data_IF_337987378994
#
_entry.id   IF_337987378994
#
_cell.length_a   1.000
_cell.length_b   1.000
_cell.length_c   1.000
_cell.angle_alpha   90.00
_cell.angle_beta   90.00
_cell.angle_gamma   90.00
#
_symmetry.space_group_name_H-M   'P 1'
#
loop_
_entity.id
_entity.type
_entity.pdbx_description
1 polymer ?
#
# COMPACT_ATOMS: atom_id res chain seq x y z
N UNK A 1 8.52 -8.89 3.33
CA UNK A 1 9.84 -8.72 2.38
C UNK A 1 9.76 -7.20 3.05
N UNK A 2 10.40 -6.47 3.07
CA UNK A 2 10.98 -4.87 3.48
C UNK A 2 11.64 -4.42 2.60
N UNK A 3 11.83 -3.04 1.91
CA UNK A 3 12.82 -2.29 1.36
C UNK A 3 13.87 -2.09 2.47
N UNK A 4 15.29 -2.70 2.14
CA UNK A 4 15.81 -2.44 3.24
C UNK A 4 16.97 -1.17 3.33
N UNK A 5 16.71 -0.09 1.82
CA UNK A 5 17.35 1.19 2.05
C UNK A 5 16.12 1.87 2.67
N UNK A 6 15.13 2.12 2.65
CA UNK A 6 13.87 3.14 2.69
C UNK A 6 13.22 2.30 4.35
N UNK A 7 13.26 1.18 4.68
CA UNK A 7 13.27 0.27 5.60
C UNK A 7 11.36 0.64 6.13
N UNK A 8 10.54 -0.07 4.93
CA UNK A 8 9.26 0.26 4.42
C UNK A 8 9.01 -1.24 3.87
N UNK A 9 8.06 -1.96 4.67
CA UNK A 9 7.14 -3.08 4.06
C UNK A 9 6.83 -3.24 2.78
N UNK A 10 7.29 -3.87 2.35
CA UNK A 10 6.90 -4.40 0.64
C UNK A 10 5.76 -5.38 0.52
N UNK A 11 5.77 -6.38 2.07
CA UNK A 11 4.70 -7.68 1.90
C UNK A 11 4.29 -7.68 2.94
N UNK A 12 3.12 -7.93 3.60
CA UNK A 12 2.76 -7.84 4.88
C UNK A 12 1.85 -9.27 4.87
N UNK A 13 2.08 -10.19 5.16
CA UNK A 13 1.44 -11.34 5.31
C UNK A 13 0.48 -11.11 7.18
N UNK A 14 -0.81 -11.72 7.11
CA UNK A 14 -1.78 -11.44 8.09
C UNK A 14 -2.37 -13.18 7.99
N UNK A 15 -2.16 -13.86 9.23
CA UNK A 15 -3.11 -15.19 9.80
C UNK A 15 -3.70 -14.62 10.88
N UNK A 16 -5.14 -15.65 11.25
CA UNK A 16 -5.22 -15.96 12.17
C UNK A 16 -5.55 -17.24 12.58
N UNK A 17 -6.07 -17.51 14.02
CA UNK A 17 -5.99 -18.98 14.46
C UNK A 17 -7.24 -19.84 13.35
N UNK A 18 -8.20 -19.55 12.86
CA UNK A 18 -9.67 -19.71 13.12
C UNK A 18 -8.79 -20.21 11.04
N UNK A 19 -7.80 -19.81 10.21
CA UNK A 19 -7.71 -19.53 9.25
C UNK A 19 -7.59 -18.88 8.23
N UNK A 20 -7.93 -17.66 8.52
CA UNK A 20 -7.44 -16.74 7.30
C UNK A 20 -5.84 -16.34 7.26
N UNK A 21 -6.33 -15.78 6.28
CA UNK A 21 -4.16 -16.01 5.52
C UNK A 21 -4.60 -14.40 4.40
N UNK A 22 -3.91 -13.56 4.62
CA UNK A 22 -3.73 -12.21 3.87
C UNK A 22 -2.41 -12.02 3.38
N UNK A 23 -2.38 -11.57 2.16
CA UNK A 23 -1.15 -11.48 1.70
C UNK A 23 -1.10 -9.70 0.70
N UNK A 24 -0.82 -9.16 1.49
CA UNK A 24 -0.50 -7.58 0.84
C UNK A 24 0.90 -7.30 0.23
N UNK A 25 0.87 -7.25 -0.81
CA UNK A 25 2.27 -6.88 -1.79
C UNK A 25 1.83 -5.59 -2.07
N UNK A 26 2.96 -4.60 -2.27
CA UNK A 26 2.45 -3.02 -2.58
C UNK A 26 4.04 -2.78 -3.48
N UNK A 27 3.45 -2.69 -4.60
CA UNK A 27 4.64 -2.41 -5.89
C UNK A 27 4.58 -0.34 -5.96
N UNK A 28 5.42 0.00 -6.61
CA UNK A 28 5.67 1.21 -6.79
C UNK A 28 5.41 2.34 -5.58
N UNK A 29 6.15 1.70 -4.06
CA UNK A 29 6.04 2.35 -3.63
C UNK A 29 7.19 3.82 -3.45
N UNK A 30 6.26 4.75 -3.13
CA UNK A 30 6.92 6.46 -3.18
C UNK A 30 6.84 7.05 -1.77
N UNK A 31 7.98 7.24 -1.48
CA UNK A 31 8.15 8.16 -0.28
C UNK A 31 8.25 9.52 -0.51
N UNK A 32 7.47 10.70 0.34
CA UNK A 32 6.82 12.04 0.45
C UNK A 32 6.63 12.54 -1.16
N UNK A 33 5.35 11.75 -1.58
CA UNK A 33 5.17 12.11 -3.00
C UNK A 33 4.28 13.40 -2.91
N UNK A 34 4.52 14.11 -3.83
CA UNK A 34 3.66 15.67 -4.00
C UNK A 34 2.08 15.20 -4.23
N UNK A 35 1.29 15.38 -3.07
CA UNK A 35 -0.14 15.22 -2.67
C UNK A 35 -1.07 16.69 -3.03
N UNK A 36 -1.98 16.40 -3.46
CA UNK A 36 -2.72 17.25 -3.80
C UNK A 36 -4.79 16.65 -3.18
N UNK A 37 -5.18 17.96 -3.22
CA UNK A 37 -6.69 17.82 -3.04
C UNK A 37 -7.19 16.92 -3.63
N UNK A 38 -6.72 16.93 -4.84
CA UNK A 38 -7.22 15.96 -6.22
C UNK A 38 -7.10 14.12 -5.72
N UNK A 39 -5.86 13.93 -5.09
CA UNK A 39 -5.59 12.41 -4.51
C UNK A 39 -6.38 12.32 -3.40
N UNK A 40 -7.38 12.86 -3.25
CA UNK A 40 -8.20 12.21 -1.83
C UNK A 40 -9.65 12.79 -2.47
N UNK A 41 -9.90 13.02 -4.12
CA UNK A 41 -11.27 12.94 -4.70
C UNK A 41 -11.67 11.83 -4.84
N UNK A 42 -13.11 11.09 -5.05
CA UNK A 42 -13.67 10.26 -5.72
C UNK A 42 -13.38 10.85 -6.77
N UNK A 43 -13.47 11.73 -7.50
CA UNK A 43 -13.11 11.92 -9.34
C UNK A 43 -12.06 11.82 -9.61
N UNK A 44 -11.05 11.13 -9.12
CA UNK A 44 -9.39 11.15 -9.39
C UNK A 44 -9.45 9.57 -10.12
N UNK A 45 -9.49 9.19 -11.07
CA UNK A 45 -9.88 8.43 -11.99
C UNK A 45 -8.42 6.98 -12.02
N UNK A 46 -7.22 8.06 -10.81
CA UNK A 46 -6.06 6.84 -10.63
C UNK A 46 -6.92 5.62 -9.58
N UNK A 47 -7.58 6.45 -9.14
CA UNK A 47 -8.25 5.49 -8.15
C UNK A 47 -9.40 4.96 -8.75
N UNK A 48 -9.78 3.79 -8.78
CA UNK A 48 -10.76 2.77 -9.43
C UNK A 48 -11.77 2.52 -8.49
N UNK A 49 -12.51 3.53 -7.86
CA UNK A 49 -13.84 3.67 -6.96
C UNK A 49 -14.59 2.90 -7.40
#
# INVERSE_FOLDING_TARGET
>A
MVDSERHIPLVIEVEDEKGLYERYEYYKVEVDPPLTDFDFSRKNPAYKF
#
